data_IF_255509174218
#
_entry.id   IF_255509174218
#
_cell.length_a   1.000
_cell.length_b   1.000
_cell.length_c   1.000
_cell.angle_alpha   90.00
_cell.angle_beta   90.00
_cell.angle_gamma   90.00
#
_symmetry.space_group_name_H-M   'P 1'
#
loop_
_entity.id
_entity.type
_entity.pdbx_description
1 polymer ?
#
# COMPACT_ATOMS: atom_id res chain seq x y z
N UNK A 1 10.08 -38.61 -55.50
CA UNK A 1 9.76 -38.85 -54.07
C UNK A 1 10.00 -37.75 -53.37
N UNK A 2 9.01 -36.86 -52.77
CA UNK A 2 9.67 -35.46 -51.95
C UNK A 2 8.92 -35.65 -50.43
N UNK A 3 10.16 -35.51 -49.69
CA UNK A 3 10.63 -35.52 -48.67
C UNK A 3 9.67 -34.04 -48.00
N UNK A 4 8.78 -34.16 -47.28
CA UNK A 4 8.14 -33.16 -46.79
C UNK A 4 9.17 -33.16 -45.03
N UNK A 5 9.65 -31.96 -45.11
CA UNK A 5 10.41 -32.10 -43.30
C UNK A 5 9.35 -30.99 -42.54
N UNK A 6 8.62 -31.76 -41.97
CA UNK A 6 7.77 -30.78 -40.91
C UNK A 6 8.68 -30.07 -39.60
N UNK A 7 9.14 -29.26 -39.78
CA UNK A 7 9.98 -28.60 -38.48
C UNK A 7 8.79 -28.24 -37.69
N UNK A 8 8.67 -29.36 -36.80
CA UNK A 8 8.26 -28.39 -35.33
C UNK A 8 8.67 -27.50 -34.58
N UNK A 9 8.18 -26.29 -35.10
CA UNK A 9 8.91 -25.13 -34.25
C UNK A 9 7.88 -25.03 -33.08
N UNK A 10 8.75 -26.09 -31.21
CA UNK A 10 7.97 -26.11 -30.57
C UNK A 10 8.40 -24.50 -29.76
N UNK A 11 7.14 -23.70 -30.10
CA UNK A 11 7.34 -22.59 -28.89
C UNK A 11 7.83 -23.03 -28.10
N UNK A 12 9.10 -22.29 -27.30
CA UNK A 12 9.09 -22.08 -25.78
C UNK A 12 8.38 -21.17 -24.92
N UNK A 13 7.35 -20.77 -24.77
CA UNK A 13 6.57 -20.13 -24.21
C UNK A 13 7.37 -20.39 -22.95
N UNK A 14 7.78 -19.22 -22.99
CA UNK A 14 8.23 -19.35 -21.58
C UNK A 14 7.69 -18.71 -20.57
N UNK A 15 7.61 -19.86 -19.30
CA UNK A 15 6.38 -19.42 -18.28
C UNK A 15 7.45 -18.54 -16.99
N UNK A 16 6.60 -16.95 -17.19
CA UNK A 16 7.32 -16.32 -16.06
C UNK A 16 7.33 -16.89 -14.58
N UNK A 17 8.27 -16.85 -13.91
CA UNK A 17 8.41 -17.85 -12.43
C UNK A 17 7.93 -16.99 -11.87
N UNK A 18 6.57 -17.61 -11.51
CA UNK A 18 5.20 -16.88 -10.36
C UNK A 18 6.16 -17.90 -8.89
N UNK A 19 6.70 -16.63 -8.27
CA UNK A 19 6.98 -16.71 -6.73
C UNK A 19 5.42 -16.53 -6.00
N UNK A 20 5.34 -17.23 -5.22
CA UNK A 20 4.67 -17.23 -3.87
C UNK A 20 5.21 -16.50 -2.65
N UNK A 21 4.86 -15.52 -1.88
CA UNK A 21 5.42 -15.06 -0.71
C UNK A 21 4.12 -16.01 0.67
N UNK A 22 4.74 -16.84 1.79
CA UNK A 22 3.80 -17.31 2.66
C UNK A 22 4.14 -16.97 3.87
N UNK A 23 3.78 -17.53 4.65
CA UNK A 23 3.81 -17.64 6.20
C UNK A 23 5.03 -18.88 6.63
N UNK A 24 5.30 -19.10 7.72
CA UNK A 24 5.93 -20.23 8.31
C UNK A 24 4.86 -21.86 8.17
N UNK A 25 3.74 -21.13 8.25
CA UNK A 25 2.73 -22.72 8.09
C UNK A 25 2.56 -22.87 6.42
N UNK A 26 3.00 -22.05 5.32
CA UNK A 26 2.64 -22.20 3.67
C UNK A 26 1.71 -21.69 3.68
N UNK A 27 0.87 -20.27 4.61
CA UNK A 27 -0.72 -19.95 3.89
C UNK A 27 0.03 -18.75 3.16
N UNK A 28 -0.23 -18.56 1.81
CA UNK A 28 0.10 -17.23 1.41
C UNK A 28 -0.66 -15.62 2.25
N UNK A 29 0.53 -15.04 1.77
CA UNK A 29 0.45 -13.85 2.07
C UNK A 29 -0.12 -12.41 1.29
N UNK A 30 -1.05 -11.99 1.26
CA UNK A 30 -1.74 -10.90 0.49
C UNK A 30 -0.87 -9.53 0.28
N UNK A 31 -0.59 -9.26 -0.93
CA UNK A 31 -0.45 -8.04 -1.01
C UNK A 31 0.90 -7.35 -0.26
N UNK A 32 1.84 -8.02 -0.70
CA UNK A 32 3.26 -8.05 0.05
C UNK A 32 3.90 -7.01 -0.54
N UNK A 33 5.13 -5.83 -0.40
CA UNK A 33 5.37 -5.05 -0.97
C UNK A 33 6.70 -5.58 -1.09
N UNK A 34 7.11 -6.01 -2.76
CA UNK A 34 8.27 -5.98 -3.32
C UNK A 34 9.14 -4.95 -4.33
N UNK A 35 10.31 -5.08 -3.80
CA UNK A 35 11.14 -3.83 -4.45
C UNK A 35 12.63 -4.28 -4.12
N UNK A 36 12.87 -3.85 -5.32
CA UNK A 36 14.58 -3.63 -5.41
C UNK A 36 15.38 -2.80 -4.56
N UNK A 37 15.82 -2.93 -3.46
CA UNK A 37 16.74 -1.97 -2.59
C UNK A 37 17.94 -1.03 -3.17
N UNK A 38 16.80 0.37 -3.10
CA UNK A 38 18.11 1.55 -3.31
C UNK A 38 17.70 1.83 -5.18
N UNK A 39 16.06 1.74 -5.14
CA UNK A 39 15.95 1.67 -6.64
C UNK A 39 13.96 2.19 -6.08
N UNK A 40 13.28 2.66 -7.62
CA UNK A 40 12.35 2.85 -7.25
C UNK A 40 11.44 1.46 -7.83
N UNK A 41 12.25 0.87 -8.25
CA UNK A 41 11.51 -0.68 -8.94
C UNK A 41 11.27 -1.33 -7.57
N UNK A 42 9.25 -1.63 -7.93
CA UNK A 42 9.17 -2.30 -6.73
C UNK A 42 7.52 -3.14 -7.58
N UNK A 43 7.13 -3.85 -6.57
CA UNK A 43 5.28 -4.31 -7.06
C UNK A 43 4.99 -4.72 -5.80
N UNK A 44 3.74 -5.19 -5.57
CA UNK A 44 2.76 -5.48 -4.77
C UNK A 44 2.12 -7.08 -4.99
N UNK A 45 2.69 -8.16 -4.31
CA UNK A 45 2.09 -9.40 -4.86
C UNK A 45 0.33 -9.34 -5.09
N UNK A 46 -0.09 -10.18 -5.98
CA UNK A 46 -1.26 -10.86 -5.67
C UNK A 46 -2.10 -10.99 -4.29
N UNK A 47 -3.36 -10.90 -4.38
CA UNK A 47 -4.14 -11.41 -3.18
C UNK A 47 -3.98 -13.21 -2.38
N UNK A 48 -3.45 -13.81 -3.65
CA UNK A 48 -2.80 -15.24 -2.97
C UNK A 48 -1.27 -15.06 -2.78
N UNK A 49 -0.56 -13.97 -2.64
CA UNK A 49 0.97 -13.46 -2.22
C UNK A 49 1.75 -14.15 -3.69
N UNK A 50 1.09 -14.19 -4.81
CA UNK A 50 2.00 -14.48 -6.17
C UNK A 50 2.35 -13.17 -6.60
N UNK A 51 3.77 -13.15 -7.33
CA UNK A 51 3.83 -12.06 -8.18
C UNK A 51 5.16 -12.87 -9.36
N UNK A 52 6.04 -11.96 -10.22
CA UNK A 52 6.46 -12.46 -11.00
C UNK A 52 8.15 -11.70 -10.44
N UNK A 53 8.94 -12.73 -10.61
CA UNK A 53 10.45 -12.45 -10.69
C UNK A 53 10.95 -11.27 -11.61
N UNK A 54 10.56 -11.70 -12.93
CA UNK A 54 10.93 -10.64 -14.10
C UNK A 54 10.32 -9.30 -13.81
N UNK A 55 9.46 -9.18 -13.49
CA UNK A 55 8.37 -7.91 -13.49
C UNK A 55 8.60 -6.76 -12.90
N UNK A 56 9.92 -7.30 -11.79
CA UNK A 56 11.25 -6.20 -10.80
C UNK A 56 12.19 -5.53 -11.79
N UNK A 57 12.33 -6.32 -13.10
CA UNK A 57 13.70 -5.81 -13.72
C UNK A 57 15.00 -6.18 -12.71
N UNK A 58 15.23 -6.64 -12.28
CA UNK A 58 16.20 -6.59 -11.09
C UNK A 58 17.50 -7.58 -11.60
N UNK A 59 18.77 -7.46 -11.20
CA UNK A 59 19.60 -8.28 -11.62
C UNK A 59 19.85 -8.93 -10.72
N UNK A 60 20.35 -10.02 -11.07
CA UNK A 60 20.52 -11.39 -9.91
C UNK A 60 21.39 -11.20 -8.79
N UNK A 61 22.31 -10.09 -9.03
CA UNK A 61 22.72 -9.67 -7.73
C UNK A 61 22.13 -8.57 -6.69
N UNK A 62 20.92 -7.95 -7.17
CA UNK A 62 20.20 -6.86 -6.51
C UNK A 62 19.74 -8.07 -5.31
N UNK A 63 19.48 -6.36 -4.22
CA UNK A 63 18.84 -7.04 -3.72
C UNK A 63 17.36 -6.71 -3.67
N UNK A 64 16.30 -7.54 -2.96
CA UNK A 64 15.08 -7.75 -3.30
C UNK A 64 14.27 -7.89 -1.58
N UNK A 65 13.73 -7.02 -1.34
CA UNK A 65 12.77 -6.74 0.40
C UNK A 65 11.58 -6.70 -0.24
N UNK A 66 11.43 -7.59 0.86
CA UNK A 66 9.34 -7.71 1.21
C UNK A 66 9.56 -7.79 2.53
N UNK A 67 8.22 -6.79 2.27
CA UNK A 67 7.14 -6.17 3.66
C UNK A 67 6.04 -6.23 3.59
N UNK A 68 5.69 -6.38 4.78
CA UNK A 68 3.87 -6.06 5.22
C UNK A 68 3.63 -6.06 6.69
N UNK A 69 2.61 -5.39 6.91
CA UNK A 69 2.48 -4.69 8.20
C UNK A 69 2.34 -5.74 8.94
N UNK A 70 1.79 -7.05 9.36
CA UNK A 70 2.12 -8.26 10.13
C UNK A 70 3.38 -9.11 10.03
N UNK A 71 4.39 -8.98 9.48
CA UNK A 71 5.61 -9.70 8.79
C UNK A 71 6.59 -8.71 9.02
N UNK A 72 7.63 -9.71 10.05
CA UNK A 72 8.97 -8.83 9.95
C UNK A 72 9.69 -8.91 8.37
N UNK A 73 10.43 -7.65 7.84
CA UNK A 73 11.07 -7.32 6.79
C UNK A 73 12.27 -8.55 6.80
N UNK A 74 11.93 -8.85 4.73
CA UNK A 74 13.00 -9.80 4.84
C UNK A 74 13.57 -9.05 3.45
N UNK A 75 14.73 -9.47 3.13
CA UNK A 75 15.71 -9.13 2.07
C UNK A 75 16.48 -10.11 1.58
N UNK A 76 16.45 -10.74 0.20
CA UNK A 76 16.88 -11.89 0.20
C UNK A 76 17.61 -11.60 -1.44
N UNK A 77 18.69 -11.67 -2.41
CA UNK A 77 19.19 -11.08 -3.07
C UNK A 77 18.69 -12.49 -4.24
N UNK A 78 18.11 -11.74 -5.35
CA UNK A 78 17.48 -12.50 -6.30
C UNK A 78 17.95 -13.48 -6.76
N UNK A 79 18.89 -13.95 -6.69
CA UNK A 79 19.51 -15.61 -6.98
C UNK A 79 19.14 -16.35 -6.90
N UNK A 80 18.83 -15.90 -5.17
CA UNK A 80 18.58 -16.71 -4.19
C UNK A 80 17.16 -17.07 -3.74
N UNK A 81 16.38 -16.48 -4.94
CA UNK A 81 15.22 -16.55 -4.39
C UNK A 81 14.11 -17.29 -5.60
N UNK A 82 13.17 -18.59 -4.86
CA UNK A 82 12.90 -19.67 -5.59
C UNK A 82 11.50 -19.26 -5.67
N UNK A 83 10.74 -20.51 -5.58
CA UNK A 83 9.18 -20.62 -5.95
C UNK A 83 8.65 -19.81 -4.95
N UNK A 84 9.13 -19.78 -3.91
CA UNK A 84 8.36 -19.42 -2.54
C UNK A 84 9.35 -18.58 -1.71
N UNK A 85 8.77 -17.62 -1.40
CA UNK A 85 9.27 -17.02 -0.22
C UNK A 85 8.39 -16.83 1.27
N UNK A 86 9.30 -17.15 2.58
CA UNK A 86 8.97 -17.51 3.71
C UNK A 86 8.88 -16.18 4.68
N UNK A 87 7.95 -15.36 5.23
CA UNK A 87 7.91 -14.53 6.42
C UNK A 87 7.28 -14.75 7.19
N UNK A 88 8.40 -14.19 8.54
CA UNK A 88 7.87 -14.57 9.78
C UNK A 88 6.84 -13.57 10.54
N UNK A 89 6.52 -14.07 11.16
CA UNK A 89 4.87 -13.07 11.76
C UNK A 89 5.81 -11.64 12.46
N UNK A 90 5.29 -10.58 12.65
CA UNK A 90 5.93 -9.47 13.71
C UNK A 90 5.17 -9.68 14.58
N UNK A 91 5.99 -9.58 16.02
CA UNK A 91 5.59 -9.37 17.27
C UNK A 91 4.85 -7.65 17.43
N UNK A 92 3.66 -7.11 16.97
CA UNK A 92 3.04 -6.25 17.41
C UNK A 92 3.03 -5.91 18.53
N UNK A 93 3.61 -5.52 19.55
CA UNK A 93 3.83 -4.86 20.80
C UNK A 93 2.76 -3.79 21.12
N UNK A 94 1.11 -3.72 20.68
CA UNK A 94 0.72 -2.80 21.17
C UNK A 94 0.57 -2.37 22.64
N UNK A 95 0.58 -0.69 22.24
CA UNK A 95 0.71 -0.16 23.58
C UNK A 95 -0.63 -0.36 24.80
N UNK A 96 -0.24 -0.32 25.53
CA UNK A 96 -1.00 -0.78 27.22
C UNK A 96 -1.99 0.59 26.72
N UNK A 97 -3.56 0.09 26.50
CA UNK A 97 -4.79 1.18 26.82
C UNK A 97 -5.12 1.25 28.11
N UNK A 98 -4.72 2.34 28.43
CA UNK A 98 -5.29 2.53 30.09
C UNK A 98 -7.09 3.71 29.96
N UNK A 99 -7.72 2.79 29.84
CA UNK A 99 -9.34 4.19 30.25
C UNK A 99 -9.11 4.62 31.61
N UNK A 100 -9.40 5.39 31.52
CA UNK A 100 -9.99 6.26 32.68
C UNK A 100 -11.67 6.14 32.36
N UNK A 101 -12.60 6.15 34.04
CA UNK A 101 -14.38 5.84 33.73
C UNK A 101 -14.70 6.83 32.67
N UNK A 102 -14.40 8.11 32.27
CA UNK A 102 -14.91 8.91 31.56
C UNK A 102 -15.15 8.50 30.15
N UNK A 103 -16.04 7.93 29.55
CA UNK A 103 -15.55 7.56 28.00
C UNK A 103 -15.55 8.91 27.49
N UNK A 104 -14.64 9.65 26.75
CA UNK A 104 -13.80 10.31 25.99
C UNK A 104 -15.24 10.68 24.55
N UNK A 105 -15.29 12.10 24.45
CA UNK A 105 -15.60 12.31 23.40
C UNK A 105 -14.91 11.88 22.30
N UNK A 106 -15.94 11.50 20.84
CA UNK A 106 -15.44 11.81 19.82
C UNK A 106 -14.95 13.01 18.74
N UNK A 107 -13.58 12.87 18.33
CA UNK A 107 -13.28 13.87 17.99
C UNK A 107 -12.76 14.05 16.57
N UNK A 108 -12.97 14.94 15.37
CA UNK A 108 -11.92 14.50 14.16
C UNK A 108 -10.87 14.62 14.30
N UNK A 109 -10.04 14.57 14.31
CA UNK A 109 -8.33 14.51 14.47
C UNK A 109 -8.16 14.81 13.15
N UNK A 110 -8.00 14.62 11.58
CA UNK A 110 -7.83 15.24 10.53
C UNK A 110 -8.93 14.92 9.70
N UNK A 111 -9.31 15.74 8.67
CA UNK A 111 -10.15 15.84 7.79
C UNK A 111 -10.72 17.35 7.47
N UNK A 112 -10.00 18.38 8.35
CA UNK A 112 -10.76 19.76 8.30
C UNK A 112 -9.97 20.65 7.36
N UNK A 113 -9.61 20.32 5.93
CA UNK A 113 -9.35 21.04 4.83
C UNK A 113 -10.17 21.52 4.14
N UNK A 114 -10.12 22.32 3.53
CA UNK A 114 -10.31 23.26 2.63
C UNK A 114 -10.87 22.42 1.02
N UNK A 115 -11.46 21.84 0.25
CA UNK A 115 -11.87 21.14 -0.20
C UNK A 115 -11.29 22.23 -1.14
N UNK A 116 -11.05 21.53 -2.21
CA UNK A 116 -10.24 22.24 -3.68
C UNK A 116 -11.46 21.83 -4.85
N UNK A 117 -11.29 22.27 -5.43
CA UNK A 117 -11.56 21.62 -7.51
C UNK A 117 -10.51 20.95 -7.72
N UNK A 118 -9.47 20.63 -7.31
CA UNK A 118 -8.55 20.31 -8.01
C UNK A 118 -8.78 17.94 -7.76
N UNK A 119 -8.99 17.57 -8.65
CA UNK A 119 -8.83 16.03 -8.65
C UNK A 119 -7.46 15.33 -8.45
N UNK A 120 -7.04 14.56 -8.16
CA UNK A 120 -5.98 13.28 -8.39
C UNK A 120 -6.48 11.92 -8.79
N UNK A 121 -6.29 11.98 -9.97
CA UNK A 121 -6.21 10.46 -10.47
C UNK A 121 -5.21 9.49 -10.25
N UNK A 122 -5.94 8.21 -10.04
CA UNK A 122 -4.52 6.94 -9.67
C UNK A 122 -5.13 6.13 -10.81
N UNK A 123 -3.78 5.74 -11.57
CA UNK A 123 -4.33 5.18 -13.03
C UNK A 123 -3.76 3.75 -12.61
N UNK A 124 -4.51 2.59 -13.57
CA UNK A 124 -3.70 1.26 -13.73
C UNK A 124 -2.51 1.18 -14.08
N UNK A 125 -1.45 0.45 -13.90
CA UNK A 125 -0.51 0.36 -14.12
C UNK A 125 -0.59 -0.29 -15.50
N UNK A 126 -0.30 -0.25 -16.70
CA UNK A 126 -0.22 -0.71 -17.72
C UNK A 126 0.90 -1.58 -18.12
N UNK A 127 0.97 -2.78 -19.14
CA UNK A 127 1.87 -3.78 -19.10
C UNK A 127 2.96 -2.80 -20.37
N UNK A 128 2.80 -2.24 -20.68
CA UNK A 128 3.89 -0.70 -21.25
C UNK A 128 4.93 -0.41 -20.21
N UNK A 129 4.37 0.37 -19.04
CA UNK A 129 4.89 0.76 -18.08
C UNK A 129 5.43 -0.18 -16.81
N UNK A 130 4.80 -1.38 -16.83
CA UNK A 130 5.72 -2.14 -15.94
C UNK A 130 6.84 -2.52 -16.16
N UNK A 131 7.38 -2.08 -17.49
CA UNK A 131 8.56 -2.13 -18.05
C UNK A 131 9.35 -0.78 -17.87
N UNK A 132 9.01 -0.02 -17.69
CA UNK A 132 10.13 1.35 -17.55
C UNK A 132 9.64 1.76 -16.51
N UNK A 133 10.98 3.06 -16.05
CA UNK A 133 11.64 3.26 -14.44
C UNK A 133 10.90 3.66 -13.42
N UNK A 134 9.39 3.57 -13.30
CA UNK A 134 8.47 4.39 -12.89
C UNK A 134 7.10 3.38 -12.02
N UNK A 135 8.02 2.30 -11.98
CA UNK A 135 6.66 1.27 -11.02
C UNK A 135 6.37 1.61 -9.82
N UNK A 136 6.04 2.63 -9.71
CA UNK A 136 5.30 3.34 -7.73
C UNK A 136 4.44 2.37 -7.03
N UNK A 137 4.20 1.27 -7.53
CA UNK A 137 3.34 0.31 -7.15
C UNK A 137 3.40 -0.03 -5.46
N UNK A 138 4.67 1.34 -4.44
CA UNK A 138 4.21 0.51 -3.29
C UNK A 138 4.16 2.06 -2.38
N UNK A 139 3.85 3.42 -3.10
CA UNK A 139 3.90 4.19 -2.54
C UNK A 139 2.39 4.40 -1.27
N UNK A 140 2.39 4.98 -0.37
CA UNK A 140 1.68 5.07 0.05
C UNK A 140 1.24 6.92 0.21
N UNK A 141 -0.21 7.00 0.12
CA UNK A 141 -0.93 8.21 0.06
C UNK A 141 -1.08 8.79 1.76
N UNK A 142 -0.64 9.91 2.44
CA UNK A 142 -0.88 9.78 3.84
C UNK A 142 -0.83 11.56 4.55
N UNK A 143 -1.04 11.44 5.26
CA UNK A 143 -0.31 12.91 6.35
C UNK A 143 0.00 12.43 7.57
N UNK A 144 0.78 13.07 8.42
CA UNK A 144 1.09 12.68 9.67
C UNK A 144 -0.10 13.65 10.21
N UNK A 145 -0.25 13.03 11.77
CA UNK A 145 -1.33 13.78 12.51
C UNK A 145 -0.46 14.08 14.38
N UNK A 146 -0.58 14.96 14.15
CA UNK A 146 -0.31 15.33 15.64
C UNK A 146 -1.34 15.04 16.91
N UNK A 147 -0.82 14.27 17.55
CA UNK A 147 -1.85 13.78 18.91
C UNK A 147 -1.48 14.27 20.20
N UNK A 148 -2.08 15.09 20.60
CA UNK A 148 -1.81 15.64 22.10
C UNK A 148 -1.55 14.71 23.19
N UNK A 149 -2.22 14.03 23.38
CA UNK A 149 -2.80 12.90 24.54
C UNK A 149 -2.86 11.41 23.79
N UNK A 150 -2.92 10.28 24.57
CA UNK A 150 -3.26 8.97 23.89
C UNK A 150 -4.37 8.71 23.69
N UNK A 151 -4.35 8.56 22.31
CA UNK A 151 -6.10 8.66 21.53
C UNK A 151 -6.23 7.37 21.15
N UNK A 152 -7.98 6.66 21.22
CA UNK A 152 -8.35 5.55 20.65
C UNK A 152 -8.90 5.92 19.05
N UNK A 153 -8.32 5.56 17.96
CA UNK A 153 -8.62 5.65 16.82
C UNK A 153 -10.10 4.69 16.30
N UNK A 154 -11.08 5.98 16.05
CA UNK A 154 -12.40 4.88 16.14
C UNK A 154 -12.78 4.89 14.58
N UNK A 155 -12.13 5.50 13.70
CA UNK A 155 -12.82 6.01 11.87
C UNK A 155 -11.65 6.42 10.94
N UNK A 156 -11.68 5.45 10.17
CA UNK A 156 -11.05 6.24 8.39
C UNK A 156 -12.88 6.38 7.62
N UNK A 157 -12.18 7.75 7.54
CA UNK A 157 -13.43 8.04 5.94
C UNK A 157 -12.81 8.69 4.71
N UNK A 158 -13.10 8.13 3.68
CA UNK A 158 -12.83 8.65 2.53
C UNK A 158 -13.42 8.78 1.32
N UNK A 159 -13.67 10.07 0.99
CA UNK A 159 -14.19 10.43 -0.31
C UNK A 159 -13.43 10.53 -1.70
N UNK A 160 -14.31 8.96 -2.40
CA UNK A 160 -14.05 8.85 -4.03
C UNK A 160 -14.78 9.71 -5.09
N UNK A 161 -14.28 10.26 -5.81
CA UNK A 161 -15.25 11.24 -6.69
C UNK A 161 -15.93 9.99 -7.86
N UNK A 162 -15.05 9.34 -8.42
CA UNK A 162 -15.39 7.80 -9.69
C UNK A 162 -14.30 6.99 -9.69
N UNK A 163 -14.37 6.00 -9.59
CA UNK A 163 -13.44 4.39 -10.08
C UNK A 163 -14.25 3.90 -11.37
N UNK A 164 -13.03 4.39 -12.34
CA UNK A 164 -13.77 3.11 -13.81
C UNK A 164 -12.62 2.18 -13.86
N UNK A 165 -11.91 1.56 -12.61
CA UNK A 165 -11.11 0.85 -12.76
C UNK A 165 -12.02 -0.57 -12.22
N UNK A 166 -12.19 -1.88 -12.79
CA UNK A 166 -12.23 -3.04 -12.90
C UNK A 166 -12.02 -3.93 -11.92
N UNK A 167 -11.32 -3.39 -11.12
CA UNK A 167 -10.69 -3.95 -9.87
C UNK A 167 -9.63 -2.82 -8.88
N UNK A 168 -10.12 -2.54 -7.60
CA UNK A 168 -9.37 -1.65 -7.03
C UNK A 168 -9.96 -1.80 -5.42
N UNK A 169 -8.27 -1.74 -4.93
CA UNK A 169 -8.20 -2.46 -3.23
C UNK A 169 -7.48 -1.56 -2.78
N UNK A 170 -7.66 -0.75 -2.10
CA UNK A 170 -6.84 0.38 -0.95
C UNK A 170 -6.48 -0.44 0.27
N UNK A 171 -5.30 -0.19 1.20
CA UNK A 171 -4.75 -0.29 1.84
C UNK A 171 -4.95 0.86 2.84
N UNK A 172 -5.64 0.96 4.19
CA UNK A 172 -5.22 1.64 5.31
C UNK A 172 -4.16 1.44 5.72
N UNK A 173 -3.19 2.24 5.93
CA UNK A 173 -1.95 1.53 7.03
C UNK A 173 -2.17 3.21 8.17
N UNK A 174 -1.75 2.62 9.15
CA UNK A 174 -1.39 3.23 10.76
C UNK A 174 -0.08 3.34 11.35
N UNK A 175 0.79 4.23 11.68
CA UNK A 175 1.76 4.03 12.16
C UNK A 175 2.28 4.92 13.06
N UNK A 176 2.86 4.28 14.20
CA UNK A 176 3.63 5.61 14.92
C UNK A 176 4.47 6.27 14.21
N UNK A 177 5.02 7.31 14.62
CA UNK A 177 5.81 7.82 14.46
C UNK A 177 6.40 8.69 15.41
N UNK A 178 7.67 9.03 14.95
CA UNK A 178 8.43 10.62 15.28
C UNK A 178 8.69 12.27 14.80
N UNK A 179 9.13 13.32 15.34
CA UNK A 179 8.96 14.50 15.08
C UNK A 179 9.80 14.46 13.42
N UNK A 180 10.80 13.62 13.44
CA UNK A 180 11.63 13.85 12.04
C UNK A 180 10.99 12.93 11.26
N UNK A 181 9.56 12.67 11.66
CA UNK A 181 9.26 11.87 10.62
C UNK A 181 10.10 10.47 9.78
N UNK A 182 10.78 10.13 10.30
CA UNK A 182 11.95 8.78 10.51
C UNK A 182 11.84 7.45 10.66
N UNK A 183 10.56 7.22 11.44
CA UNK A 183 10.32 6.45 11.93
C UNK A 183 8.86 5.82 11.55
N UNK A 184 8.89 4.49 11.34
CA UNK A 184 7.19 4.41 10.96
C UNK A 184 6.80 2.47 11.52
N UNK A 185 6.37 2.73 12.92
CA UNK A 185 6.12 0.90 13.70
C UNK A 185 5.02 0.92 13.41
N UNK A 186 4.00 -0.22 13.31
CA UNK A 186 2.86 -0.54 13.05
C UNK A 186 1.87 -0.36 14.24
N UNK A 187 0.63 -0.07 13.84
CA UNK A 187 -0.37 0.32 15.14
C UNK A 187 -1.63 -0.14 15.00
N UNK A 188 -1.52 -1.39 13.57
CA UNK A 188 -2.75 -2.43 13.38
C UNK A 188 -1.95 -3.48 13.04
N UNK A 189 -2.47 -4.48 13.80
CA UNK A 189 -2.05 -5.92 13.68
C UNK A 189 -2.69 -6.56 12.29
N UNK A 190 -3.81 -6.12 12.02
CA UNK A 190 -4.49 -6.76 10.83
C UNK A 190 -4.88 -5.72 9.24
N UNK A 191 -4.20 -5.93 8.29
CA UNK A 191 -4.58 -5.00 7.23
C UNK A 191 -5.87 -4.95 7.27
N UNK A 192 -6.36 -3.16 6.99
CA UNK A 192 -7.87 -2.86 6.75
C UNK A 192 -7.86 -2.24 5.81
N UNK A 193 -8.65 -3.21 4.55
CA UNK A 193 -8.63 -3.05 3.15
C UNK A 193 -10.37 -2.15 3.02
N UNK A 194 -10.07 -1.31 1.68
CA UNK A 194 -11.25 -0.73 1.09
C UNK A 194 -11.78 -1.40 -0.72
N UNK A 195 -12.31 -2.45 -0.42
CA UNK A 195 -12.72 -2.47 -1.85
C UNK A 195 -13.74 -1.73 -2.80
N UNK A 196 -13.22 -0.88 -3.69
CA UNK A 196 -14.07 -0.02 -4.17
C UNK A 196 -14.38 0.17 -5.46
N UNK A 197 -15.63 -0.27 -5.48
CA UNK A 197 -16.34 -0.72 -6.56
C UNK A 197 -16.40 0.36 -7.96
N UNK A 198 -16.58 -0.19 -9.39
CA UNK A 198 -16.89 0.86 -9.97
C UNK A 198 -17.71 1.25 -10.09
N UNK A 199 -17.56 2.93 -9.77
CA UNK A 199 -18.89 3.77 -10.60
C UNK A 199 -18.96 5.22 -10.59
N UNK A 200 -19.52 5.60 -11.57
CA UNK A 200 -18.63 7.23 -12.19
C UNK A 200 -19.39 8.32 -10.95
N UNK A 201 -20.06 7.67 -9.91
CA UNK A 201 -20.50 8.80 -8.95
C UNK A 201 -20.08 8.81 -7.44
N UNK A 202 -19.99 9.98 -6.89
CA UNK A 202 -19.49 9.99 -5.89
C UNK A 202 -19.67 9.03 -4.59
N UNK A 203 -18.93 8.68 -4.05
CA UNK A 203 -18.89 7.46 -2.88
C UNK A 203 -18.05 7.55 -1.68
N UNK A 204 -18.46 7.06 -0.74
CA UNK A 204 -17.90 7.77 0.52
C UNK A 204 -17.76 6.04 1.18
N UNK A 205 -16.57 5.83 1.53
CA UNK A 205 -16.19 5.22 2.57
C UNK A 205 -15.72 4.86 4.00
N UNK A 206 -16.12 4.48 4.84
CA UNK A 206 -15.89 4.88 6.21
C UNK A 206 -15.53 2.87 6.95
N UNK A 207 -14.37 3.25 7.42
CA UNK A 207 -13.92 1.71 8.16
C UNK A 207 -13.74 2.11 9.43
N UNK A 208 -13.88 1.03 10.68
CA UNK A 208 -13.34 1.15 11.67
C UNK A 208 -11.99 0.67 12.18
N UNK A 209 -11.20 2.04 12.87
CA UNK A 209 -10.32 1.44 13.30
C UNK A 209 -9.76 0.60 14.03
N UNK A 210 -10.52 0.78 15.46
CA UNK A 210 -10.26 0.37 16.73
C UNK A 210 -8.66 0.35 17.18
N UNK A 211 -7.87 0.94 17.21
CA UNK A 211 -6.37 1.47 16.95
C UNK A 211 -6.16 2.12 18.32
N UNK A 212 -5.22 1.92 19.16
CA UNK A 212 -4.58 2.69 20.24
C UNK A 212 -3.18 3.60 19.80
N UNK A 213 -3.52 4.85 19.89
CA UNK A 213 -2.36 5.85 19.99
C UNK A 213 -2.00 5.87 20.35
N UNK A 214 -0.41 5.95 21.04
CA UNK A 214 -0.02 6.88 21.99
C UNK A 214 0.10 8.22 21.73
N UNK A 215 -0.08 9.26 22.69
CA UNK A 215 0.63 10.82 22.17
C UNK A 215 1.85 10.76 21.42
N UNK A 216 1.87 11.46 20.31
CA UNK A 216 2.73 11.56 19.15
C UNK A 216 2.63 11.93 18.36
N UNK A 217 3.51 11.57 17.15
CA UNK A 217 3.21 11.88 15.65
C UNK A 217 2.81 10.24 15.37
N UNK A 218 1.22 10.06 14.39
CA UNK A 218 1.20 9.16 14.08
C UNK A 218 0.92 9.47 12.10
N UNK A 219 1.28 8.45 11.63
CA UNK A 219 1.35 8.44 10.05
C UNK A 219 0.24 7.46 9.82
N UNK A 220 -1.28 8.14 9.26
CA UNK A 220 -2.15 7.73 8.12
C UNK A 220 -2.19 7.94 6.97
N UNK A 221 -2.24 6.87 6.36
CA UNK A 221 -2.36 6.69 5.05
C UNK A 221 -2.89 5.62 3.84
N UNK A 222 -3.18 5.87 2.78
CA UNK A 222 -3.78 4.92 1.96
C UNK A 222 -2.63 4.67 0.97
N UNK A 223 -2.56 2.83 0.78
CA UNK A 223 -2.04 2.37 -0.39
C UNK A 223 -2.47 1.65 -1.41
N UNK A 224 -2.78 1.88 -2.57
CA UNK A 224 -3.53 1.73 -3.62
C UNK A 224 -2.65 -0.09 -3.70
N UNK A 225 -3.15 -1.38 -3.63
CA UNK A 225 -2.89 -2.91 -3.61
C UNK A 225 -3.33 -3.48 -4.13
N UNK A 226 -3.99 -3.40 -4.73
CA UNK A 226 -4.75 -3.53 -6.35
C UNK A 226 -5.48 -2.87 -7.65
N UNK A 227 -4.85 -2.68 -8.64
CA UNK A 227 -5.21 -1.73 -9.59
C UNK A 227 -5.33 -2.37 -10.99
N UNK A 228 -6.58 -2.96 -11.14
CA UNK A 228 -6.94 -3.55 -12.15
C UNK A 228 -7.89 -2.79 -13.54
N UNK A 229 -7.61 -2.75 -14.78
CA UNK A 229 -8.35 -1.87 -15.93
C UNK A 229 -7.68 -2.03 -16.60
N UNK A 230 -8.35 -0.98 -17.74
CA UNK A 230 -7.49 -0.44 -19.42
C UNK A 230 -6.88 0.78 -19.11
N UNK A 231 -6.29 0.88 -20.07
CA UNK A 231 -5.11 2.42 -19.71
C UNK A 231 -6.02 3.70 -19.38
N UNK A 232 -7.23 3.59 -19.69
CA UNK A 232 -7.38 5.19 -19.31
C UNK A 232 -8.74 5.00 -18.15
N UNK A 233 -8.56 3.59 -17.17
CA UNK A 233 -9.03 3.48 -16.50
C UNK A 233 -8.49 3.97 -14.73
N UNK A 234 -9.13 4.71 -14.22
CA UNK A 234 -8.79 5.91 -13.05
C UNK A 234 -9.32 5.57 -11.94
N UNK A 235 -8.76 5.99 -10.52
CA UNK A 235 -9.50 6.42 -9.45
C UNK A 235 -8.95 7.85 -8.88
N UNK A 236 -10.45 8.47 -9.45
CA UNK A 236 -10.10 9.75 -9.39
C UNK A 236 -10.81 10.04 -7.30
N UNK A 237 -9.76 10.82 -7.03
CA UNK A 237 -10.12 11.52 -5.50
C UNK A 237 -10.00 13.18 -5.63
N UNK A 238 -10.58 13.78 -5.06
CA UNK A 238 -10.78 14.96 -4.75
C UNK A 238 -9.31 15.59 -3.79
N UNK A 239 -8.75 16.43 -4.02
CA UNK A 239 -7.66 17.03 -2.99
C UNK A 239 -8.43 17.84 -2.00
N UNK A 240 -7.41 18.15 -1.18
CA UNK A 240 -7.68 19.45 0.07
C UNK A 240 -6.26 20.01 0.15
N UNK A 241 -6.41 21.21 0.48
CA UNK A 241 -5.23 22.21 0.21
C UNK A 241 -5.18 22.06 2.49
N UNK A 242 -4.52 21.46 2.69
CA UNK A 242 -3.89 21.04 3.63
C UNK A 242 -2.67 20.13 3.64
N UNK A 243 -2.02 20.15 2.72
CA UNK A 243 -0.50 19.39 2.16
C UNK A 243 -1.26 17.68 2.77
N UNK A 244 -0.06 17.06 2.57
CA UNK A 244 -0.24 15.70 2.13
C UNK A 244 1.16 15.17 1.72
N UNK A 245 1.53 13.86 1.44
CA UNK A 245 2.89 13.13 1.75
C UNK A 245 2.89 11.89 0.75
N UNK A 246 3.62 12.19 0.12
CA UNK A 246 4.15 10.26 -0.48
C UNK A 246 5.24 9.22 0.10
N UNK A 247 5.02 8.06 0.15
CA UNK A 247 6.29 7.48 0.89
C UNK A 247 6.20 5.95 0.20
N UNK A 248 7.55 5.73 -0.01
CA UNK A 248 7.98 4.33 -0.34
C UNK A 248 8.03 3.80 1.08
N UNK A 249 7.31 2.63 0.57
CA UNK A 249 7.27 1.80 1.86
C UNK A 249 9.23 0.79 2.17
N UNK A 250 9.80 0.98 0.56
CA UNK A 250 10.91 0.20 0.80
C UNK A 250 12.19 0.72 1.63
N UNK A 251 12.09 2.15 1.11
CA UNK A 251 12.83 2.96 1.41
C UNK A 251 12.87 4.50 2.43
N UNK A 252 11.46 3.86 2.54
CA UNK A 252 10.87 5.34 3.20
C UNK A 252 11.38 6.63 3.07
N UNK A 253 10.97 6.87 1.69
CA UNK A 253 11.61 8.03 1.01
C UNK A 253 10.17 8.92 1.05
N UNK A 254 10.30 9.75 1.48
CA UNK A 254 9.01 11.24 1.97
C UNK A 254 9.31 11.92 1.40
N UNK A 255 7.69 12.25 -0.04
CA UNK A 255 8.25 13.48 -0.91
C UNK A 255 6.54 14.35 -0.54
N UNK A 256 6.68 15.26 -0.59
CA UNK A 256 5.57 16.34 -0.15
C UNK A 256 4.60 16.32 -1.56
N UNK A 257 3.13 15.86 -1.64
CA UNK A 257 2.25 16.36 -2.77
C UNK A 257 2.71 17.50 -3.30
N UNK A 258 2.76 17.99 -4.51
CA UNK A 258 2.72 19.14 -5.21
C UNK A 258 1.24 20.05 -4.78
N UNK A 259 1.47 21.51 -4.49
CA UNK A 259 0.55 22.35 -4.29
C UNK A 259 0.66 22.62 -2.91
N UNK A 260 0.90 21.66 -2.35
CA UNK A 260 0.19 21.72 -0.73
C UNK A 260 -1.15 20.93 -0.63
N UNK A 261 -1.23 19.82 -1.59
CA UNK A 261 -2.14 19.28 -1.65
C UNK A 261 -2.32 18.42 -1.01
N UNK A 262 -3.69 17.42 -0.76
CA UNK A 262 -3.47 16.45 0.38
C UNK A 262 -4.67 15.67 -0.08
N UNK A 263 -4.66 14.28 0.69
CA UNK A 263 -5.58 13.30 0.25
C UNK A 263 -7.14 13.64 1.25
N UNK A 264 -8.00 13.03 0.82
CA UNK A 264 -9.30 13.53 1.57
C UNK A 264 -9.90 12.46 1.94
N UNK A 265 -9.01 12.41 3.26
CA UNK A 265 -9.28 11.37 4.16
C UNK A 265 -9.78 12.14 5.48
N UNK A 266 -10.80 11.59 6.38
CA UNK A 266 -10.62 11.97 7.45
C UNK A 266 -10.36 10.98 8.81
N UNK A 267 -9.58 11.16 10.22
CA UNK A 267 -9.40 10.17 11.14
C UNK A 267 -10.31 10.65 12.04
N UNK A 268 -11.06 9.96 13.02
CA UNK A 268 -12.17 9.87 14.33
C UNK A 268 -11.11 9.88 15.15
N UNK A 269 -11.26 10.12 16.75
CA UNK A 269 -10.61 9.20 18.31
C UNK A 269 -11.55 9.73 18.90
N UNK A 270 -10.76 8.97 20.03
CA UNK A 270 -11.65 9.64 21.60
C UNK A 270 -9.95 9.87 22.24
N UNK A 271 -10.11 11.08 22.88
CA UNK A 271 -9.32 11.67 23.80
C UNK A 271 -9.65 12.09 25.01
#
# INVERSE_FOLDING_TARGET
MKFFLFLCCCSLSGFAQKVVVQDSQGRPIEYVNIGVKGTSKGLISDEQGGFSLEALHAKDTDSIYFGHLSYKHKVLVKKDITDKVVLEAAEIVLPEATFTAKQPKERTLKGKGLPTIVTMSILAPTEEEMGEEEEKGEEELGDFISLNKDTFLTKFEMNIVANTLDRCVLRVVVYQSNKEHSLFKPLIERPIYIEVPASRKRQIFTKELSVFAPKGVIWVALQPVELKGSKDSELRIRCRANGGWTRTTIDNILEKIPLGLGIPFSVKGRQ
#
